data_IF_541761806604
#
_entry.id   IF_541761806604
#
_cell.length_a   1.000
_cell.length_b   1.000
_cell.length_c   1.000
_cell.angle_alpha   90.00
_cell.angle_beta   90.00
_cell.angle_gamma   90.00
#
_symmetry.space_group_name_H-M   'P 1'
#
loop_
_entity.id
_entity.type
_entity.pdbx_description
1 polymer ?
#
# COMPACT_ATOMS: atom_id res chain seq x y z
N UNK A 1 -8.23 -18.64 -4.31
CA UNK A 1 -9.13 -19.36 -3.93
C UNK A 1 -9.88 -19.10 -2.49
N UNK A 2 -9.57 -17.35 -2.07
CA UNK A 2 -10.33 -17.46 -0.37
C UNK A 2 -11.52 -17.83 -0.75
N UNK A 3 -11.86 -18.63 -0.06
CA UNK A 3 -13.19 -19.81 -0.11
C UNK A 3 -14.73 -18.77 0.09
N UNK A 4 -15.11 -18.75 -0.44
CA UNK A 4 -16.92 -18.21 -0.62
C UNK A 4 -17.55 -17.92 1.03
N UNK A 5 -17.41 -18.98 1.37
CA UNK A 5 -17.32 -19.29 2.90
C UNK A 5 -16.93 -17.93 3.84
N UNK A 6 -15.71 -17.25 3.56
CA UNK A 6 -15.34 -16.48 4.49
C UNK A 6 -15.64 -15.18 3.50
N UNK A 7 -16.45 -14.95 2.09
CA UNK A 7 -16.69 -13.50 2.22
C UNK A 7 -17.71 -13.22 2.50
N UNK A 8 -19.07 -14.23 2.81
CA UNK A 8 -20.14 -14.91 3.10
C UNK A 8 -20.38 -14.46 4.25
N UNK A 9 -19.49 -14.59 5.33
CA UNK A 9 -19.37 -14.13 6.80
C UNK A 9 -18.82 -13.10 7.06
N UNK A 10 -18.08 -12.35 6.38
CA UNK A 10 -17.82 -10.69 6.40
C UNK A 10 -18.77 -9.77 6.11
N UNK A 11 -19.56 -10.79 4.80
CA UNK A 11 -20.40 -9.74 4.19
C UNK A 11 -22.18 -10.02 5.38
N UNK A 12 -22.36 -10.51 6.04
CA UNK A 12 -23.10 -11.17 7.00
C UNK A 12 -23.22 -10.33 8.36
N UNK A 13 -21.17 -10.21 8.48
CA UNK A 13 -20.98 -9.28 9.59
C UNK A 13 -21.20 -7.71 9.36
N UNK A 14 -21.36 -7.52 8.45
CA UNK A 14 -21.09 -5.85 8.02
C UNK A 14 -23.21 -5.94 8.01
N UNK A 15 -23.70 -6.47 7.09
CA UNK A 15 -24.78 -6.38 7.10
C UNK A 15 -25.80 -6.28 8.49
N UNK A 16 -25.37 -7.41 9.79
CA UNK A 16 -25.84 -7.33 10.94
C UNK A 16 -25.73 -5.90 11.61
N UNK A 17 -24.73 -5.08 10.83
CA UNK A 17 -24.07 -4.13 11.65
C UNK A 17 -23.79 -2.71 10.67
N UNK A 18 -24.45 -1.63 11.02
CA UNK A 18 -23.77 -0.94 9.74
C UNK A 18 -22.82 0.00 10.56
N UNK A 19 -21.61 0.10 9.74
CA UNK A 19 -20.22 0.85 10.16
C UNK A 19 -20.99 1.92 10.51
N UNK A 20 -20.31 2.03 12.22
CA UNK A 20 -20.67 3.50 12.70
C UNK A 20 -19.69 4.04 14.08
N UNK A 21 -19.88 5.62 14.00
CA UNK A 21 -18.22 6.06 14.48
C UNK A 21 -18.27 4.98 15.93
N UNK A 22 -19.48 5.05 16.76
CA UNK A 22 -19.65 4.54 18.08
C UNK A 22 -18.96 3.45 18.12
N UNK A 23 -17.86 2.35 17.28
CA UNK A 23 -17.27 1.23 17.22
C UNK A 23 -15.78 1.54 17.58
N UNK A 24 -15.36 2.91 17.02
CA UNK A 24 -14.45 3.69 17.89
C UNK A 24 -14.43 3.81 19.28
N UNK A 25 -15.64 3.74 19.95
CA UNK A 25 -15.72 3.93 21.26
C UNK A 25 -15.55 2.48 21.87
N UNK A 26 -15.55 1.42 21.27
CA UNK A 26 -15.57 0.25 21.99
C UNK A 26 -13.88 0.06 22.32
N UNK A 27 -13.82 -0.01 23.93
CA UNK A 27 -12.64 -0.33 24.33
C UNK A 27 -11.88 -1.71 23.24
N UNK A 28 -11.12 -1.39 22.08
CA UNK A 28 -10.37 -2.82 21.70
C UNK A 28 -9.02 -2.71 22.46
N UNK A 29 -9.19 -3.78 22.48
CA UNK A 29 -7.98 -4.73 23.45
C UNK A 29 -6.56 -4.27 22.96
N UNK A 30 -5.88 -3.32 23.74
CA UNK A 30 -4.61 -2.51 23.19
C UNK A 30 -3.44 -3.51 22.84
N UNK A 31 -3.85 -4.86 23.27
CA UNK A 31 -2.61 -6.09 23.09
C UNK A 31 -2.84 -6.42 21.17
N UNK A 32 -3.71 -6.14 20.57
CA UNK A 32 -4.10 -6.69 19.44
C UNK A 32 -3.75 -5.43 18.40
N UNK A 33 -3.50 -4.30 18.50
CA UNK A 33 -2.86 -3.25 17.37
C UNK A 33 -1.57 -3.09 17.69
N UNK A 34 -0.58 -3.68 17.11
CA UNK A 34 0.45 -3.36 16.81
C UNK A 34 1.10 -2.14 16.22
N UNK A 35 0.86 -0.88 16.83
CA UNK A 35 0.60 0.40 15.58
C UNK A 35 2.70 0.81 15.80
N UNK A 36 2.76 0.54 14.49
CA UNK A 36 4.18 1.83 14.27
C UNK A 36 3.64 3.03 14.09
N UNK A 37 2.85 3.62 15.21
CA UNK A 37 3.01 4.75 15.93
C UNK A 37 3.43 4.82 16.91
N UNK A 38 3.97 5.64 17.94
CA UNK A 38 4.24 5.56 19.10
C UNK A 38 2.90 4.72 19.85
N UNK A 39 3.08 3.90 21.11
CA UNK A 39 2.84 3.58 22.35
C UNK A 39 1.12 3.87 22.22
N UNK A 40 0.03 2.88 22.12
CA UNK A 40 -0.86 3.06 23.58
C UNK A 40 -1.27 4.09 23.83
N UNK A 41 -2.95 3.83 24.12
CA UNK A 41 -3.99 5.25 24.38
C UNK A 41 -4.25 6.28 23.48
N UNK A 42 -3.32 6.19 22.30
CA UNK A 42 -3.41 7.44 21.46
C UNK A 42 -4.19 7.31 20.07
N UNK A 43 -4.43 5.89 19.84
CA UNK A 43 -4.95 5.45 18.78
C UNK A 43 -5.89 5.88 18.29
N UNK A 44 -7.26 5.91 19.17
CA UNK A 44 -8.70 6.47 18.93
C UNK A 44 -8.61 7.99 18.71
N UNK A 45 -8.22 9.10 18.94
CA UNK A 45 -7.60 10.39 19.36
C UNK A 45 -6.84 10.56 17.76
N UNK A 46 -5.80 9.94 17.61
CA UNK A 46 -5.05 9.77 16.30
C UNK A 46 -6.33 9.52 14.91
N UNK A 47 -6.59 8.22 15.39
CA UNK A 47 -7.69 7.94 14.01
C UNK A 47 -9.04 9.03 13.80
N UNK A 48 -9.60 9.66 14.73
CA UNK A 48 -10.51 10.78 15.03
C UNK A 48 -9.78 11.81 14.12
N UNK A 49 -8.79 12.57 14.41
CA UNK A 49 -7.68 13.74 14.14
C UNK A 49 -7.55 13.47 12.77
N UNK A 50 -6.72 12.26 11.81
CA UNK A 50 -6.90 11.70 10.89
C UNK A 50 -7.97 11.80 9.65
N UNK A 51 -9.24 11.24 11.03
CA UNK A 51 -11.07 11.47 9.86
C UNK A 51 -11.34 13.06 9.92
N UNK A 52 -10.69 13.68 11.17
CA UNK A 52 -11.14 14.83 11.24
C UNK A 52 -10.39 15.63 9.77
N UNK A 53 -9.21 15.49 9.85
CA UNK A 53 -8.21 15.68 8.42
C UNK A 53 -8.64 15.57 6.74
N UNK A 54 -9.34 14.26 7.42
CA UNK A 54 -9.84 13.87 5.89
C UNK A 54 -10.92 14.74 5.77
N UNK A 55 -11.61 14.76 6.54
CA UNK A 55 -13.10 15.65 6.22
C UNK A 55 -12.91 17.56 5.93
N UNK A 56 -11.98 18.18 6.36
CA UNK A 56 -11.22 19.68 5.86
C UNK A 56 -10.57 19.88 4.52
N UNK A 57 -11.73 20.31 3.81
CA UNK A 57 -11.31 20.36 1.94
C UNK A 57 -9.73 21.09 2.15
N UNK A 58 -9.50 22.11 2.61
CA UNK A 58 -7.38 22.26 2.41
C UNK A 58 -7.03 20.90 3.28
N UNK A 59 -7.49 20.38 4.03
CA UNK A 59 -6.26 19.49 4.71
C UNK A 59 -6.05 17.87 3.30
N UNK A 60 -7.31 18.05 2.85
CA UNK A 60 -7.60 16.49 2.02
C UNK A 60 -6.25 16.82 0.57
N UNK A 61 -6.15 18.37 0.71
CA UNK A 61 -5.29 18.06 -0.83
C UNK A 61 -3.50 18.20 0.10
N UNK A 62 -3.47 17.69 0.93
CA UNK A 62 -2.42 17.19 2.08
C UNK A 62 -2.29 15.41 2.37
N UNK A 63 -3.28 15.06 1.59
CA UNK A 63 -3.15 13.41 2.00
C UNK A 63 -3.21 12.83 0.14
N UNK A 64 -2.53 11.98 0.79
CA UNK A 64 -2.19 11.35 -0.78
C UNK A 64 -2.59 9.68 -0.69
N UNK A 65 -2.74 8.77 -1.37
CA UNK A 65 -2.70 7.40 -1.52
C UNK A 65 -1.67 7.13 -2.08
N UNK A 66 -0.45 5.87 -1.64
CA UNK A 66 0.12 5.05 -2.82
C UNK A 66 -0.05 3.66 -2.36
N UNK A 67 0.38 3.41 -3.73
CA UNK A 67 0.32 1.54 -3.91
C UNK A 67 1.51 1.29 -4.41
N UNK A 68 2.69 0.01 -3.86
CA UNK A 68 3.35 -0.46 -4.93
C UNK A 68 3.25 -1.89 -4.76
N UNK A 69 3.82 -1.90 -5.80
CA UNK A 69 3.92 -4.03 -6.42
C UNK A 69 5.51 -3.80 -6.29
N UNK A 70 5.59 -5.12 -6.30
CA UNK A 70 6.67 -5.46 -6.49
C UNK A 70 7.14 -6.76 -6.05
N UNK A 71 8.66 -7.38 -5.97
CA UNK A 71 9.28 -8.25 -5.20
C UNK A 71 9.84 -8.11 -3.47
N UNK A 72 8.88 -8.61 -2.59
CA UNK A 72 8.86 -8.55 -1.77
C UNK A 72 10.15 -9.47 -1.27
N UNK A 73 11.46 -8.78 -0.31
CA UNK A 73 12.60 -9.28 0.28
C UNK A 73 12.24 -10.57 1.20
N UNK A 74 12.84 -11.07 1.38
CA UNK A 74 12.62 -12.32 3.36
C UNK A 74 13.14 -11.75 4.19
N UNK A 75 14.58 -11.40 4.15
CA UNK A 75 15.36 -10.59 5.01
C UNK A 75 15.06 -9.90 5.55
N UNK A 76 14.44 -9.94 7.28
CA UNK A 76 13.93 -8.54 8.19
C UNK A 76 14.77 -7.55 7.96
N UNK A 77 14.49 -6.42 7.49
CA UNK A 77 15.15 -5.42 7.89
C UNK A 77 15.55 -4.63 6.25
N UNK A 78 15.28 -5.21 5.21
CA UNK A 78 15.62 -5.05 3.93
C UNK A 78 14.22 -4.36 3.25
N UNK A 79 14.14 -3.34 2.76
CA UNK A 79 13.35 -3.06 1.56
C UNK A 79 12.52 -3.78 0.07
N UNK A 80 11.80 -4.00 -0.06
CA UNK A 80 11.49 -4.38 -1.34
C UNK A 80 11.96 -3.83 -2.45
N UNK A 81 12.11 -4.97 -4.00
CA UNK A 81 12.41 -4.44 -4.93
C UNK A 81 11.17 -4.00 -5.63
N UNK A 82 10.18 -2.71 -6.05
CA UNK A 82 9.51 -2.07 -6.11
C UNK A 82 9.46 -1.93 -7.81
N UNK A 83 8.49 -2.31 -8.54
CA UNK A 83 8.75 -2.65 -9.76
C UNK A 83 7.33 -1.14 -10.17
N UNK A 84 6.53 -1.49 -9.66
CA UNK A 84 5.19 0.16 -9.99
C UNK A 84 5.16 0.87 -8.74
N UNK A 85 4.60 2.03 -9.15
CA UNK A 85 4.17 2.88 -8.22
C UNK A 85 2.88 3.85 -8.61
N UNK A 86 1.38 4.02 -7.94
CA UNK A 86 0.75 4.35 -7.82
C UNK A 86 0.33 5.48 -6.73
N UNK A 87 -0.32 6.66 -6.87
CA UNK A 87 -0.25 7.82 -6.31
C UNK A 87 -1.26 8.95 -6.61
N UNK A 88 -2.29 8.81 -6.13
CA UNK A 88 -3.52 9.52 -6.13
C UNK A 88 -3.65 10.81 -5.07
N UNK A 89 -3.80 11.60 -5.58
CA UNK A 89 -4.71 13.02 -4.52
C UNK A 89 -5.55 12.76 -4.02
N UNK A 90 -5.81 12.58 -2.65
CA UNK A 90 -7.07 12.50 -1.84
C UNK A 90 -8.21 13.65 -2.17
N UNK A 91 -7.83 14.65 -2.45
CA UNK A 91 -8.87 15.74 -2.65
C UNK A 91 -8.94 15.96 -3.85
N UNK A 92 -8.51 15.28 -5.40
CA UNK A 92 -9.26 15.11 -6.40
C UNK A 92 -8.64 13.77 -7.22
N UNK A 93 -8.90 12.66 -6.54
CA UNK A 93 -8.99 11.58 -7.15
C UNK A 93 -9.10 11.08 -8.84
N UNK A 94 -9.45 11.98 -9.46
CA UNK A 94 -9.97 11.96 -10.72
C UNK A 94 -9.18 12.49 -11.68
N UNK A 95 -8.45 13.53 -11.40
CA UNK A 95 -7.66 14.84 -12.05
C UNK A 95 -6.11 14.43 -11.52
N UNK A 96 -5.72 13.99 -10.23
CA UNK A 96 -4.59 14.33 -9.47
C UNK A 96 -3.86 13.08 -9.40
N UNK A 97 -3.54 12.14 -10.05
CA UNK A 97 -3.16 10.70 -9.93
C UNK A 97 -1.92 10.75 -10.90
N UNK A 98 -1.38 9.15 -10.57
CA UNK A 98 0.03 9.51 -10.88
C UNK A 98 0.20 7.82 -11.26
N UNK A 99 0.86 6.95 -12.33
CA UNK A 99 1.24 5.85 -12.22
C UNK A 99 2.47 5.70 -13.14
N UNK A 100 3.22 4.43 -12.46
CA UNK A 100 4.62 4.04 -13.46
C UNK A 100 5.15 2.84 -13.17
N UNK A 101 5.85 2.19 -14.34
CA UNK A 101 6.68 1.21 -13.81
C UNK A 101 8.00 1.78 -13.35
N UNK A 102 8.82 1.52 -12.36
CA UNK A 102 9.89 2.01 -11.64
C UNK A 102 11.51 1.23 -12.81
N UNK A 103 12.22 2.14 -12.65
CA UNK A 103 13.24 1.64 -13.10
C UNK A 103 14.88 1.90 -12.80
N UNK A 104 15.48 0.66 -12.30
CA UNK A 104 16.85 0.51 -12.03
C UNK A 104 18.14 0.62 -12.67
N UNK A 105 19.43 1.05 -12.59
CA UNK A 105 20.38 1.28 -13.34
C UNK A 105 20.90 0.16 -13.24
N UNK A 106 20.68 -0.88 -12.79
CA UNK A 106 21.36 -2.44 -12.91
C UNK A 106 20.03 -3.26 -13.91
N UNK A 107 21.17 -4.05 -14.64
CA UNK A 107 20.47 -5.17 -15.29
C UNK A 107 19.81 -5.80 -14.12
N UNK A 108 18.94 -6.95 -14.50
CA UNK A 108 18.25 -7.91 -14.09
C UNK A 108 19.13 -9.12 -13.35
N UNK A 109 20.42 -9.20 -14.11
CA UNK A 109 21.10 -10.39 -14.01
C UNK A 109 22.25 -9.17 -13.06
N UNK A 110 22.43 -8.06 -13.03
CA UNK A 110 23.00 -8.01 -11.87
C UNK A 110 22.36 -7.46 -10.46
N UNK A 111 21.29 -7.47 -10.20
CA UNK A 111 20.06 -7.40 -9.53
C UNK A 111 20.00 -8.73 -9.00
N UNK A 112 19.73 -9.94 -9.58
CA UNK A 112 19.50 -10.75 -9.49
C UNK A 112 20.83 -11.34 -8.43
N UNK A 113 22.06 -11.16 -9.06
CA UNK A 113 23.33 -11.49 -8.77
C UNK A 113 23.67 -10.51 -6.73
N UNK A 114 23.38 -9.40 -6.64
CA UNK A 114 23.16 -8.67 -5.58
C UNK A 114 22.00 -9.54 -4.78
N UNK A 115 20.84 -9.53 -4.39
CA UNK A 115 19.89 -9.82 -3.98
C UNK A 115 20.81 -11.58 -3.33
N UNK A 116 21.36 -12.56 -4.53
CA UNK A 116 21.35 -13.57 -3.87
C UNK A 116 22.64 -13.68 -2.93
N UNK A 117 23.92 -12.70 -3.27
CA UNK A 117 25.06 -12.56 -2.72
C UNK A 117 24.94 -12.05 -1.01
N UNK A 118 23.67 -11.32 -1.21
CA UNK A 118 23.24 -10.67 0.43
C UNK A 118 22.79 -11.47 1.41
N UNK A 119 22.06 -12.44 0.57
CA UNK A 119 21.30 -13.75 0.81
C UNK A 119 19.64 -13.13 1.48
N UNK A 120 19.16 -11.79 0.49
CA UNK A 120 18.28 -11.39 1.01
C UNK A 120 16.68 -11.90 0.36
N UNK A 121 16.60 -13.12 -0.24
CA UNK A 121 15.41 -14.07 -0.60
C UNK A 121 15.56 -15.44 -0.25
N UNK A 122 14.91 -15.99 0.81
CA UNK A 122 14.87 -17.34 1.32
C UNK A 122 13.56 -17.99 0.78
N UNK A 123 13.55 -19.02 -0.49
CA UNK A 123 12.37 -19.81 -0.25
C UNK A 123 11.85 -20.54 0.78
N UNK A 124 10.63 -21.02 0.71
CA UNK A 124 10.41 -21.90 1.75
C UNK A 124 11.30 -23.41 1.80
N UNK A 125 11.64 -24.25 0.65
CA UNK A 125 13.02 -24.93 1.07
C UNK A 125 14.05 -24.60 1.93
N UNK A 126 14.42 -23.10 1.83
CA UNK A 126 15.99 -22.98 2.38
C UNK A 126 17.03 -22.68 0.85
N UNK A 127 16.41 -22.91 -0.28
CA UNK A 127 17.00 -22.59 -1.05
C UNK A 127 16.89 -21.12 -2.24
N UNK A 128 17.79 -20.47 -2.92
CA UNK A 128 17.71 -19.12 -3.55
C UNK A 128 17.33 -19.85 -4.99
N UNK A 129 16.04 -19.97 -5.51
CA UNK A 129 15.63 -20.40 -7.11
C UNK A 129 15.90 -18.41 -7.80
N UNK A 130 17.33 -19.15 -8.22
CA UNK A 130 18.11 -18.20 -8.78
C UNK A 130 17.29 -18.02 -10.24
N UNK A 131 16.57 -18.66 -10.77
CA UNK A 131 16.18 -19.14 -12.71
C UNK A 131 14.55 -17.82 -11.95
N UNK A 132 14.40 -18.31 -10.90
CA UNK A 132 12.35 -17.39 -11.28
C UNK A 132 12.92 -15.90 -10.38
N UNK A 133 13.83 -15.69 -9.39
CA UNK A 133 14.04 -13.92 -9.43
C UNK A 133 14.56 -13.35 -10.65
N UNK A 134 15.52 -14.21 -11.43
CA UNK A 134 15.76 -13.76 -12.17
C UNK A 134 14.80 -13.34 -13.72
N UNK A 135 14.08 -14.51 -14.18
CA UNK A 135 13.18 -14.19 -14.83
C UNK A 135 11.81 -13.42 -14.64
N UNK A 136 11.61 -13.03 -13.38
CA UNK A 136 10.88 -12.00 -12.70
C UNK A 136 11.35 -11.11 -12.83
N UNK A 137 12.65 -10.81 -12.66
CA UNK A 137 13.24 -9.16 -12.81
C UNK A 137 13.58 -9.29 -14.27
N UNK A 138 13.85 -9.89 -14.91
CA UNK A 138 13.85 -9.41 -16.55
C UNK A 138 13.05 -8.98 -17.27
N UNK A 139 11.59 -10.02 -17.13
CA UNK A 139 10.50 -9.84 -17.55
C UNK A 139 9.99 -8.20 -16.61
N UNK A 140 10.21 -7.79 -15.95
CA UNK A 140 10.03 -6.23 -15.37
C UNK A 140 10.95 -5.48 -15.87
N UNK A 141 12.26 -5.27 -15.81
CA UNK A 141 13.32 -4.77 -16.36
C UNK A 141 13.71 -4.70 -17.56
N UNK A 142 13.99 -5.85 -17.92
CA UNK A 142 14.71 -5.74 -19.63
C UNK A 142 14.29 -6.48 -20.68
N UNK A 143 13.05 -7.25 -20.64
CA UNK A 143 12.48 -7.63 -21.44
C UNK A 143 10.61 -7.54 -21.26
N UNK A 144 10.19 -6.58 -20.65
CA UNK A 144 8.72 -6.26 -20.64
C UNK A 144 9.31 -4.37 -20.32
N UNK A 145 8.16 -4.08 -19.60
CA UNK A 145 8.07 -2.49 -19.72
C UNK A 145 9.08 -1.71 -19.77
N UNK A 146 10.06 -2.12 -20.19
CA UNK A 146 11.33 -1.07 -20.29
C UNK A 146 11.54 -0.24 -20.64
N UNK A 147 10.34 0.54 -20.59
CA UNK A 147 10.06 2.12 -20.50
C UNK A 147 10.04 2.69 -18.71
N UNK A 148 9.80 2.16 -17.96
CA UNK A 148 9.37 2.95 -16.67
C UNK A 148 10.68 3.90 -16.33
N UNK A 149 10.13 4.99 -15.63
CA UNK A 149 10.73 5.75 -15.18
C UNK A 149 11.76 5.58 -14.52
N UNK A 150 12.72 6.25 -14.36
CA UNK A 150 14.23 6.25 -13.25
C UNK A 150 13.33 6.99 -12.23
N UNK A 151 13.91 7.01 -10.96
CA UNK A 151 13.23 7.32 -9.53
C UNK A 151 13.52 8.61 -9.12
N UNK A 152 14.15 9.17 -9.92
CA UNK A 152 14.57 10.86 -9.93
C UNK A 152 13.14 11.37 -10.93
N UNK A 153 12.68 10.81 -11.82
CA UNK A 153 11.79 10.86 -12.70
C UNK A 153 10.36 11.06 -11.94
N UNK A 154 10.28 9.65 -11.26
CA UNK A 154 9.43 9.77 -10.48
C UNK A 154 9.07 10.64 -9.66
N UNK A 155 10.41 11.61 -8.86
CA UNK A 155 10.01 12.26 -7.99
C UNK A 155 9.87 13.68 -8.51
N UNK A 156 10.65 13.83 -9.18
CA UNK A 156 9.99 15.03 -10.46
C UNK A 156 8.59 15.32 -10.66
N UNK A 157 8.03 14.28 -10.94
CA UNK A 157 6.64 14.03 -11.52
C UNK A 157 5.96 14.64 -10.29
N UNK A 158 6.12 13.64 -9.01
CA UNK A 158 5.30 13.57 -7.92
C UNK A 158 4.90 15.18 -7.26
N UNK A 159 6.44 15.89 -7.39
CA UNK A 159 6.84 17.05 -6.87
C UNK A 159 6.07 18.09 -7.20
N UNK A 160 5.96 18.08 -8.57
CA UNK A 160 5.01 18.87 -10.10
C UNK A 160 3.39 18.66 -9.46
N UNK A 161 3.13 17.30 -9.25
CA UNK A 161 1.81 16.99 -9.15
C UNK A 161 1.42 18.02 -7.26
N UNK A 162 2.42 17.77 -6.78
CA UNK A 162 2.49 18.75 -5.20
C UNK A 162 2.51 18.07 -4.20
N UNK A 163 3.43 16.60 -4.12
CA UNK A 163 3.52 15.78 -3.28
C UNK A 163 4.23 16.82 -2.54
N UNK A 164 4.71 16.09 -1.34
CA UNK A 164 5.63 16.96 -0.48
C UNK A 164 5.87 15.51 0.74
N UNK A 165 6.67 15.26 0.53
CA UNK A 165 6.81 13.69 1.81
C UNK A 165 6.84 13.82 3.41
N UNK A 166 7.71 15.23 3.48
CA UNK A 166 7.39 15.95 5.28
C UNK A 166 6.58 16.22 5.52
N UNK A 167 5.26 16.61 5.09
CA UNK A 167 4.13 17.55 5.26
C UNK A 167 3.49 16.97 5.15
N UNK A 168 3.10 15.98 4.07
CA UNK A 168 2.03 15.47 3.31
C UNK A 168 1.64 14.24 4.19
N UNK A 169 0.55 13.83 4.50
CA UNK A 169 -0.02 12.24 4.53
C UNK A 169 -0.26 11.07 3.61
N UNK A 170 0.65 10.19 3.92
CA UNK A 170 0.78 9.13 3.18
C UNK A 170 -0.58 7.74 3.30
N UNK A 171 -1.69 7.57 2.72
CA UNK A 171 -2.52 6.42 3.14
C UNK A 171 -2.06 5.27 1.75
N UNK A 172 -1.99 3.96 2.67
CA UNK A 172 -1.71 2.87 1.85
C UNK A 172 -2.23 1.69 2.48
N UNK A 173 -2.05 0.54 1.31
CA UNK A 173 -2.81 -0.37 2.13
C UNK A 173 -1.87 -1.90 2.17
N UNK A 174 -1.02 -1.84 3.22
CA UNK A 174 -0.38 -3.01 3.50
C UNK A 174 0.08 -2.93 5.20
N UNK A 175 0.07 -4.34 5.35
CA UNK A 175 0.27 -5.59 6.48
C UNK A 175 1.68 -5.48 6.18
N UNK A 176 2.59 -5.04 5.23
CA UNK A 176 3.91 -4.92 5.04
C UNK A 176 4.41 -3.66 4.51
N UNK A 177 5.84 -3.41 4.35
CA UNK A 177 6.50 -1.70 4.45
C UNK A 177 6.60 -1.75 2.98
N UNK A 178 5.98 -2.38 1.84
CA UNK A 178 5.97 -2.00 0.59
C UNK A 178 6.11 -1.08 0.46
N UNK A 179 5.08 -0.70 0.78
CA UNK A 179 4.06 1.39 -0.03
C UNK A 179 5.11 2.32 0.52
N UNK A 180 5.43 2.29 2.04
CA UNK A 180 6.26 2.94 3.12
C UNK A 180 7.23 2.98 1.98
N UNK A 181 7.96 2.33 1.98
CA UNK A 181 9.84 2.49 1.52
C UNK A 181 9.00 2.93 0.19
N UNK A 182 8.42 2.31 -0.61
CA UNK A 182 8.43 2.83 -2.03
C UNK A 182 8.20 3.94 -2.45
N UNK A 183 7.63 4.97 -1.61
CA UNK A 183 7.73 6.54 -1.13
C UNK A 183 8.89 6.73 -1.48
N UNK A 184 9.58 6.45 -0.23
CA UNK A 184 11.13 6.88 0.37
C UNK A 184 12.58 6.95 -0.41
N UNK A 185 11.93 5.80 -1.16
CA UNK A 185 12.99 5.57 -2.26
C UNK A 185 12.77 6.10 -3.18
N UNK A 186 11.75 6.69 -3.43
CA UNK A 186 11.80 7.70 -4.63
C UNK A 186 12.49 8.51 -4.55
N UNK A 187 11.34 9.29 -3.40
CA UNK A 187 11.92 10.66 -2.76
C UNK A 187 13.45 10.98 -2.06
N UNK A 188 14.70 9.59 -1.98
CA UNK A 188 15.84 9.48 -1.89
C UNK A 188 15.97 9.05 -3.33
N UNK A 189 15.87 8.83 -4.14
CA UNK A 189 16.16 8.56 -5.93
C UNK A 189 17.19 7.07 -5.00
N UNK A 190 16.66 6.23 -4.32
CA UNK A 190 17.73 5.48 -3.54
C UNK A 190 18.18 3.97 -5.24
N UNK A 191 18.93 3.83 -5.56
CA UNK A 191 18.88 3.01 -6.88
C UNK A 191 19.45 1.12 -6.14
N UNK A 192 19.96 1.13 -5.25
CA UNK A 192 20.29 0.26 -4.73
C UNK A 192 19.15 -0.90 -4.71
N UNK A 193 19.26 -2.04 -4.62
CA UNK A 193 18.08 -3.15 -5.08
C UNK A 193 17.98 -3.98 -3.36
N UNK A 194 18.97 -3.81 -2.58
CA UNK A 194 18.75 -4.28 -1.43
C UNK A 194 19.74 -3.08 -0.34
N UNK A 195 18.56 -2.58 -0.21
CA UNK A 195 18.58 -1.23 0.98
C UNK A 195 17.40 -1.81 2.37
N UNK A 196 18.12 -1.24 3.02
CA UNK A 196 17.95 -1.36 4.67
C UNK A 196 16.27 -0.61 4.86
N UNK A 197 15.78 -1.00 5.44
CA UNK A 197 14.05 -0.06 5.23
C UNK A 197 14.24 0.90 6.25
N UNK A 198 15.03 1.33 6.51
CA UNK A 198 15.43 2.29 7.31
C UNK A 198 15.79 3.55 6.76
N UNK A 199 16.58 3.36 5.82
CA UNK A 199 16.99 4.31 4.83
C UNK A 199 15.73 4.79 3.77
N UNK A 200 14.85 4.39 3.33
CA UNK A 200 14.24 4.35 2.70
C UNK A 200 12.65 4.54 3.17
N UNK A 201 12.59 4.16 4.35
CA UNK A 201 10.67 4.39 4.91
C UNK A 201 10.43 5.84 4.86
N UNK A 202 9.48 5.99 4.15
CA UNK A 202 8.61 7.18 3.86
C UNK A 202 9.04 8.47 5.23
N UNK A 203 9.23 9.32 4.96
CA UNK A 203 9.39 10.36 6.21
C UNK A 203 8.03 10.76 6.73
N UNK A 204 6.90 10.86 5.64
CA UNK A 204 5.33 11.19 5.67
C UNK A 204 4.41 10.36 6.72
N UNK A 205 4.05 11.02 7.66
CA UNK A 205 2.70 10.68 8.43
C UNK A 205 2.08 9.31 7.51
N UNK A 206 1.80 7.98 7.86
CA UNK A 206 0.79 7.54 7.63
C UNK A 206 -0.76 6.80 7.87
N UNK A 207 -1.21 6.61 7.16
CA UNK A 207 -2.96 5.79 7.57
C UNK A 207 -2.70 4.38 6.72
N UNK A 208 -3.08 3.32 7.72
CA UNK A 208 -3.05 2.34 7.19
C UNK A 208 -4.75 1.70 7.14
N UNK A 209 -5.83 2.06 6.03
CA UNK A 209 -7.38 1.96 6.22
C UNK A 209 -7.63 0.53 6.41
N UNK A 210 -6.56 -0.74 6.63
CA UNK A 210 -7.18 -1.79 6.40
C UNK A 210 -6.83 -2.29 8.42
N UNK A 211 -6.75 -1.03 8.89
CA UNK A 211 -6.31 -1.50 10.70
C UNK A 211 -7.38 -0.68 11.15
N UNK A 212 -7.92 0.31 10.29
CA UNK A 212 -9.27 1.77 10.85
C UNK A 212 -10.22 0.32 10.51
N UNK A 213 -10.37 -0.79 9.62
CA UNK A 213 -11.28 -1.50 8.97
C UNK A 213 -11.65 -2.38 10.36
N UNK A 214 -10.08 -2.85 10.61
CA UNK A 214 -10.23 -3.97 11.31
C UNK A 214 -10.74 -3.72 12.96
N UNK A 215 -10.30 -2.49 13.45
CA UNK A 215 -10.07 -2.09 14.39
C UNK A 215 -12.39 -1.83 14.77
N UNK A 216 -12.97 -1.72 13.53
CA UNK A 216 -14.06 -1.52 13.56
C UNK A 216 -15.15 -2.60 13.41
N UNK A 217 -14.53 -3.59 12.50
CA UNK A 217 -15.30 -4.81 12.29
C UNK A 217 -15.09 -5.98 13.07
N UNK A 218 -14.18 -5.78 14.47
CA UNK A 218 -13.36 -7.36 15.04
C UNK A 218 -12.49 -7.66 14.19
N UNK A 219 -12.40 -7.99 13.05
CA UNK A 219 -12.42 -8.68 11.97
C UNK A 219 -10.88 -9.42 12.23
N UNK A 220 -10.15 -10.23 12.40
CA UNK A 220 -9.10 -10.83 13.20
C UNK A 220 -8.07 -11.41 11.92
N UNK A 221 -8.83 -12.13 10.90
CA UNK A 221 -8.38 -12.88 10.13
C UNK A 221 -7.60 -11.82 8.66
N UNK A 222 -7.00 -13.02 7.75
CA UNK A 222 -6.89 -12.08 6.75
C UNK A 222 -7.45 -11.17 5.35
N UNK A 223 -7.04 -10.24 5.29
CA UNK A 223 -7.78 -9.18 4.58
C UNK A 223 -6.65 -8.62 3.23
N UNK A 224 -7.20 -9.02 1.79
CA UNK A 224 -6.40 -8.43 0.80
C UNK A 224 -7.49 -7.46 1.09
N UNK A 225 -6.88 -6.42 -0.14
CA UNK A 225 -7.68 -4.99 -0.34
C UNK A 225 -8.64 -5.52 -1.48
N UNK A 226 -8.46 -6.49 -2.70
CA UNK A 226 -10.18 -6.81 -3.45
C UNK A 226 -11.11 -7.54 -2.43
N UNK A 227 -10.66 -8.31 -1.04
CA UNK A 227 -11.73 -9.01 -0.30
C UNK A 227 -12.61 -7.46 0.36
N UNK A 228 -11.93 -7.03 0.95
CA UNK A 228 -12.43 -5.52 1.63
C UNK A 228 -13.05 -4.73 0.60
N UNK A 229 -12.61 -4.62 -0.55
CA UNK A 229 -13.25 -3.56 -1.86
C UNK A 229 -14.38 -4.51 -2.52
N UNK A 230 -14.66 -5.46 -2.50
CA UNK A 230 -16.02 -6.38 -2.56
C UNK A 230 -17.01 -5.98 -2.02
N UNK A 231 -16.40 -6.19 -0.76
CA UNK A 231 -17.72 -6.38 0.71
C UNK A 231 -18.13 -5.19 0.67
N UNK A 232 -17.43 -3.94 0.72
CA UNK A 232 -17.63 -2.30 0.76
C UNK A 232 -18.71 -2.12 -0.16
N UNK A 233 -18.43 -2.47 -1.45
CA UNK A 233 -18.69 -2.43 -2.71
C UNK A 233 -19.04 -3.69 -3.48
N UNK A 234 -20.59 -4.01 -3.23
CA UNK A 234 -20.93 -5.47 -3.78
C UNK A 234 -21.54 -4.69 -5.44
N UNK A 235 -20.79 -5.68 -6.45
CA UNK A 235 -21.57 -5.63 -7.42
C UNK A 235 -20.60 -4.84 -8.78
N UNK A 236 -19.66 -3.97 -7.92
CA UNK A 236 -18.96 -2.83 -8.60
C UNK A 236 -17.92 -3.74 -9.33
N UNK A 237 -17.41 -4.85 -8.41
CA UNK A 237 -16.43 -5.69 -9.27
C UNK A 237 -16.89 -6.04 -10.59
N UNK A 238 -17.80 -6.23 -10.32
CA UNK A 238 -18.64 -6.40 -11.84
C UNK A 238 -19.84 -6.14 -12.86
N UNK A 239 -20.14 -5.11 -12.54
CA UNK A 239 -20.92 -4.05 -13.33
C UNK A 239 -19.93 -3.31 -14.02
N UNK A 240 -18.51 -2.62 -14.47
CA UNK A 240 -18.32 -2.68 -15.41
C UNK A 240 -17.89 -3.09 -16.94
N UNK A 241 -17.59 -3.97 -16.57
CA UNK A 241 -17.26 -4.93 -18.00
C UNK A 241 -15.32 -5.02 -17.35
N UNK A 242 -15.45 -4.23 -16.91
CA UNK A 242 -13.69 -4.00 -16.19
C UNK A 242 -13.30 -4.85 -15.39
N UNK A 243 -12.43 -5.84 -15.77
CA UNK A 243 -12.05 -6.71 -15.46
C UNK A 243 -11.02 -6.13 -14.34
N UNK A 244 -11.16 -6.08 -12.81
CA UNK A 244 -10.50 -5.01 -12.15
C UNK A 244 -8.56 -6.07 -11.98
N UNK A 245 -7.88 -4.90 -12.71
CA UNK A 245 -6.43 -5.78 -12.67
C UNK A 245 -5.98 -5.40 -11.54
N UNK A 246 -6.28 -6.53 -10.33
CA UNK A 246 -6.08 -6.24 -9.37
C UNK A 246 -4.10 -7.07 -9.34
N UNK A 247 -3.74 -6.34 -8.39
CA UNK A 247 -2.09 -6.84 -8.67
C UNK A 247 -1.42 -5.40 -9.37
N UNK A 248 -1.97 -4.79 -9.30
CA UNK A 248 -1.83 -3.44 -10.25
C UNK A 248 -1.54 -2.13 -9.24
N UNK A 249 -0.39 -1.27 -9.19
CA UNK A 249 -0.51 -0.36 -8.16
C UNK A 249 -1.14 0.79 -8.55
N UNK A 250 -1.26 1.08 -9.98
CA UNK A 250 -2.37 2.41 -10.43
C UNK A 250 -4.51 1.79 -9.83
N UNK A 251 -4.37 0.40 -9.81
CA UNK A 251 -6.07 0.09 -9.71
C UNK A 251 -5.74 -0.01 -7.84
N UNK A 252 -4.95 -0.66 -7.35
CA UNK A 252 -4.47 -0.83 -5.90
C UNK A 252 -4.91 0.69 -5.14
N UNK A 253 -4.36 1.67 -5.91
CA UNK A 253 -4.18 3.09 -5.14
C UNK A 253 -5.68 3.61 -5.31
N UNK A 254 -5.89 3.46 -6.81
CA UNK A 254 -7.74 3.87 -6.50
C UNK A 254 -8.47 3.22 -6.69
N UNK A 255 -9.10 1.82 -5.18
CA UNK A 255 -9.52 1.15 -4.96
C UNK A 255 -9.37 1.51 -3.47
N UNK A 256 -7.98 1.47 -2.93
CA UNK A 256 -7.30 2.13 -1.70
C UNK A 256 -8.02 3.23 -1.38
N UNK A 257 -7.87 4.84 -2.33
CA UNK A 257 -8.36 5.64 -2.08
C UNK A 257 -10.17 5.64 -1.77
N UNK A 258 -10.72 5.01 -2.79
CA UNK A 258 -12.59 4.76 -2.56
C UNK A 258 -12.57 4.19 -1.37
N UNK A 259 -11.82 3.04 -0.92
CA UNK A 259 -12.23 2.82 0.23
C UNK A 259 -12.04 3.12 1.43
N UNK A 260 -11.14 4.28 2.01
CA UNK A 260 -10.82 5.29 2.59
C UNK A 260 -11.80 6.37 2.12
N UNK A 261 -12.23 6.91 1.33
CA UNK A 261 -13.46 7.58 1.24
C UNK A 261 -14.78 7.24 1.90
N UNK A 262 -14.79 5.99 1.49
CA UNK A 262 -16.18 4.99 2.18
C UNK A 262 -15.92 5.43 3.69
N UNK A 263 -14.81 4.96 4.20
CA UNK A 263 -14.92 4.86 5.54
C UNK A 263 -14.87 6.20 6.20
N UNK A 264 -14.08 7.32 5.64
CA UNK A 264 -14.63 8.36 6.21
C UNK A 264 -15.84 9.04 6.49
N UNK A 265 -16.60 8.81 5.05
CA UNK A 265 -17.82 9.08 4.97
C UNK A 265 -18.98 8.12 6.38
N UNK A 266 -18.45 6.84 6.36
CA UNK A 266 -19.48 5.55 6.96
C UNK A 266 -19.25 6.42 8.78
N UNK A 267 -18.14 6.68 9.32
CA UNK A 267 -17.67 7.75 10.21
C UNK A 267 -18.68 9.43 10.21
#
# INVERSE_FOLDING_TARGET
>A
MLCALHATRLRDLLAAKPFSISWLSASVSTQDVKLFLLSHRASAEVVKDLLRLARGAESKKRIWVFDFEGLVITRSGVAPVHTEVGAVNFADPAHVRYSGFLKYALTAAAMTREIKQQGAIRFKNGTFNTPYVQNFLSNMFEDGFGKGNCLWEHREALLHLGFGEEEDVVIHWSRHRVDCTGVGRIMRNETGVVTPISDVYTKSRTIDPLKIWKACTSYEGPCSLSVVYRIMFPGEDTAFGLKMDWHTAEWDTLATCRLFIKLVQGL
#
